data_IF_395262859959
#
_entry.id   IF_395262859959
#
_cell.length_a   1.000
_cell.length_b   1.000
_cell.length_c   1.000
_cell.angle_alpha   90.00
_cell.angle_beta   90.00
_cell.angle_gamma   90.00
#
_symmetry.space_group_name_H-M   'P 1'
#
loop_
_entity.id
_entity.type
_entity.pdbx_description
1 polymer ?
#
# COMPACT_ATOMS: atom_id res chain seq x y z
N UNK A 1 27.22 -8.04 1.55
CA UNK A 1 28.06 -6.41 1.61
C UNK A 1 27.56 -4.97 2.48
N UNK A 2 27.64 -4.96 3.04
CA UNK A 2 27.30 -3.52 3.80
C UNK A 2 26.54 -3.91 5.34
N UNK A 3 27.00 -3.96 6.21
CA UNK A 3 26.72 -4.43 7.96
C UNK A 3 25.62 -2.56 8.02
N UNK A 4 24.53 -3.37 7.85
CA UNK A 4 23.02 -2.59 7.93
C UNK A 4 22.77 -2.63 9.64
N UNK A 5 23.63 -1.70 10.32
CA UNK A 5 23.28 -1.11 11.63
C UNK A 5 22.67 -0.37 11.59
N UNK A 6 21.37 -0.34 11.04
CA UNK A 6 20.18 0.28 11.19
C UNK A 6 20.95 1.71 11.96
N UNK A 7 20.61 2.98 11.42
CA UNK A 7 21.15 4.07 12.22
C UNK A 7 20.30 4.55 13.27
N UNK A 8 20.72 5.18 14.13
CA UNK A 8 19.82 5.66 15.68
C UNK A 8 18.59 5.91 14.83
N UNK A 9 18.77 7.03 13.85
CA UNK A 9 17.31 7.44 13.21
C UNK A 9 16.44 6.39 12.27
N UNK A 10 17.13 5.35 12.12
CA UNK A 10 16.19 4.41 11.37
C UNK A 10 15.45 3.30 12.38
N UNK A 11 15.93 3.13 13.77
CA UNK A 11 15.35 3.28 15.24
C UNK A 11 14.37 3.67 15.57
N UNK A 12 14.50 4.50 15.28
CA UNK A 12 13.08 5.58 15.60
C UNK A 12 12.09 6.19 14.51
N UNK A 13 12.24 5.55 13.50
CA UNK A 13 11.47 5.35 12.48
C UNK A 13 9.86 5.17 12.54
N UNK A 14 9.40 4.21 13.56
CA UNK A 14 8.31 3.79 14.08
C UNK A 14 7.71 4.53 15.00
N UNK A 15 8.84 5.73 15.95
CA UNK A 15 7.81 6.26 17.01
C UNK A 15 8.07 7.72 16.18
N UNK A 16 8.50 7.91 15.29
CA UNK A 16 8.67 9.74 14.07
C UNK A 16 7.51 9.24 13.48
N UNK A 17 7.10 8.32 13.02
CA UNK A 17 5.69 7.95 12.22
C UNK A 17 4.57 8.09 13.07
N UNK A 18 4.35 7.29 14.31
CA UNK A 18 3.68 7.53 15.65
C UNK A 18 3.34 9.21 15.77
N UNK A 19 4.37 9.84 15.94
CA UNK A 19 3.76 11.25 16.64
C UNK A 19 3.59 12.04 15.66
N UNK A 20 4.10 11.96 14.41
CA UNK A 20 3.75 12.34 13.17
C UNK A 20 1.97 12.16 12.67
N UNK A 21 1.37 10.75 13.00
CA UNK A 21 0.25 10.95 12.93
C UNK A 21 -0.66 11.89 13.69
N UNK A 22 -0.17 11.61 15.26
CA UNK A 22 -1.03 11.96 15.84
C UNK A 22 -0.44 13.35 16.20
N UNK A 23 0.34 14.20 15.72
CA UNK A 23 0.22 15.49 15.47
C UNK A 23 0.13 16.25 14.14
N UNK A 24 -0.32 15.51 13.39
CA UNK A 24 -1.30 15.77 12.15
C UNK A 24 -2.78 15.54 12.33
N UNK A 25 -3.25 14.84 12.93
CA UNK A 25 -4.29 14.38 13.81
C UNK A 25 -4.74 15.75 14.33
N UNK A 26 -3.88 16.19 15.70
CA UNK A 26 -4.24 17.23 16.18
C UNK A 26 -4.23 18.93 15.62
N UNK A 27 -3.57 18.91 14.69
CA UNK A 27 -3.48 19.88 14.23
C UNK A 27 -4.92 20.36 13.06
N UNK A 28 -5.38 19.25 12.28
CA UNK A 28 -6.54 19.20 11.60
C UNK A 28 -7.39 19.13 13.16
N UNK A 29 -7.15 19.03 13.71
CA UNK A 29 -8.49 19.31 14.75
C UNK A 29 -8.49 20.56 15.69
N UNK A 30 -7.65 20.78 15.90
CA UNK A 30 -7.33 22.11 16.56
C UNK A 30 -7.73 23.58 15.95
N UNK A 31 -7.10 23.25 14.20
CA UNK A 31 -7.09 24.68 13.35
C UNK A 31 -7.40 24.76 12.22
N UNK A 32 -8.31 23.92 12.02
CA UNK A 32 -9.71 23.62 10.84
C UNK A 32 -9.23 24.86 9.64
N UNK A 33 -9.58 25.99 10.04
CA UNK A 33 -9.53 26.85 9.21
C UNK A 33 -8.06 27.31 8.44
N UNK A 34 -6.94 26.72 9.23
CA UNK A 34 -5.53 27.29 8.44
C UNK A 34 -5.23 25.42 7.35
N UNK A 35 -6.47 24.80 7.63
CA UNK A 35 -5.87 23.37 6.70
C UNK A 35 -6.67 23.55 5.61
N UNK A 36 -8.30 24.16 5.72
CA UNK A 36 -8.73 24.65 4.50
C UNK A 36 -8.04 25.03 3.22
N UNK A 37 -8.26 24.45 2.03
CA UNK A 37 -7.61 25.36 0.71
C UNK A 37 -6.02 24.80 0.43
N UNK A 38 -5.10 24.90 1.20
CA UNK A 38 -3.75 24.80 0.63
C UNK A 38 -3.54 23.51 1.16
N UNK A 39 -3.49 22.60 2.35
CA UNK A 39 -3.13 21.75 3.01
C UNK A 39 -3.26 20.41 1.64
N UNK A 40 -3.69 20.12 1.40
CA UNK A 40 -4.35 19.75 0.44
C UNK A 40 -3.26 19.40 -0.95
N UNK A 41 -3.07 20.52 -1.48
CA UNK A 41 -1.76 20.86 -2.37
C UNK A 41 -0.47 20.59 -2.31
N UNK A 42 -0.20 20.93 -0.86
CA UNK A 42 0.82 20.61 -0.15
C UNK A 42 0.98 18.98 0.32
N UNK A 43 -0.07 18.19 0.51
CA UNK A 43 -0.12 16.71 0.84
C UNK A 43 0.25 16.03 -0.64
N UNK A 44 -0.40 16.75 -1.51
CA UNK A 44 0.00 16.25 -2.92
C UNK A 44 1.35 16.34 -3.71
N UNK A 45 1.64 18.05 -2.98
CA UNK A 45 3.12 17.88 -3.47
C UNK A 45 4.39 16.85 -2.95
N UNK A 46 4.06 16.36 -1.50
CA UNK A 46 4.60 15.64 -0.52
C UNK A 46 4.59 13.86 -1.52
N UNK A 47 3.53 13.67 -1.92
CA UNK A 47 2.76 12.19 -1.62
C UNK A 47 3.68 12.03 -3.48
N UNK A 48 3.51 13.19 -4.62
CA UNK A 48 4.36 13.15 -5.62
C UNK A 48 6.14 12.91 -5.43
N UNK A 49 6.38 14.00 -4.45
CA UNK A 49 7.94 13.62 -4.16
C UNK A 49 8.69 12.00 -3.96
N UNK A 50 7.27 11.67 -2.94
CA UNK A 50 7.45 10.30 -2.41
C UNK A 50 7.71 9.13 -3.42
N UNK A 51 6.50 8.90 -4.55
CA UNK A 51 6.51 8.48 -5.58
C UNK A 51 7.46 8.72 -6.74
N UNK A 52 7.96 9.79 -7.15
CA UNK A 52 9.25 9.59 -7.96
C UNK A 52 10.61 9.50 -7.29
N UNK A 53 10.71 9.58 -5.80
CA UNK A 53 11.78 9.14 -5.19
C UNK A 53 11.65 7.63 -4.94
N UNK A 54 10.51 7.01 -4.87
CA UNK A 54 10.81 5.48 -4.96
C UNK A 54 11.05 4.55 -6.21
N UNK A 55 10.78 5.30 -7.46
CA UNK A 55 10.98 4.81 -8.66
C UNK A 55 12.25 5.02 -9.40
N UNK A 56 12.85 6.11 -8.58
CA UNK A 56 14.58 7.01 -8.45
C UNK A 56 15.21 5.72 -7.69
N UNK A 57 14.52 4.82 -6.57
CA UNK A 57 15.41 3.71 -5.88
C UNK A 57 15.33 2.65 -6.28
N UNK A 58 14.34 2.44 -7.44
CA UNK A 58 13.78 1.21 -8.38
C UNK A 58 15.33 0.51 -8.82
N UNK A 59 15.99 -0.72 -8.45
CA UNK A 59 16.40 -1.60 -9.31
C UNK A 59 16.26 -2.51 -10.34
N UNK A 60 16.15 -1.88 -11.53
CA UNK A 60 15.54 -2.43 -12.50
C UNK A 60 16.53 -3.88 -13.39
N UNK A 61 17.60 -4.00 -12.39
CA UNK A 61 18.72 -4.81 -12.80
C UNK A 61 18.37 -6.45 -13.26
N UNK A 62 17.64 -6.94 -12.64
CA UNK A 62 17.08 -8.13 -13.16
C UNK A 62 15.84 -8.70 -12.97
N UNK A 63 15.11 -7.46 -13.14
CA UNK A 63 13.23 -7.81 -13.34
C UNK A 63 12.78 -8.79 -14.32
N UNK A 64 13.58 -8.80 -15.66
CA UNK A 64 12.80 -9.39 -16.61
C UNK A 64 13.42 -10.52 -16.65
N UNK A 65 14.03 -10.72 -15.89
CA UNK A 65 14.94 -12.49 -15.66
C UNK A 65 14.36 -13.24 -14.63
N UNK A 66 13.55 -12.50 -13.46
CA UNK A 66 12.67 -13.24 -12.66
C UNK A 66 11.44 -13.38 -12.74
N UNK A 67 10.71 -12.71 -13.61
CA UNK A 67 9.82 -12.92 -14.30
C UNK A 67 9.34 -13.79 -15.41
N UNK A 68 10.69 -15.17 -15.34
CA UNK A 68 9.84 -16.57 -15.53
C UNK A 68 10.40 -17.53 -14.80
N UNK A 69 9.58 -16.92 -13.31
CA UNK A 69 9.08 -17.50 -12.11
C UNK A 69 7.84 -17.71 -12.15
N UNK A 70 7.20 -18.31 -13.08
CA UNK A 70 5.24 -18.31 -12.54
C UNK A 70 4.88 -19.12 -11.60
N UNK A 71 5.23 -20.01 -11.03
CA UNK A 71 5.08 -20.56 -9.47
C UNK A 71 5.15 -19.05 -8.62
N UNK A 72 5.95 -18.74 -8.86
CA UNK A 72 5.87 -17.64 -7.43
C UNK A 72 5.37 -16.00 -7.92
N UNK A 73 4.82 -16.12 -8.82
CA UNK A 73 3.67 -15.51 -9.23
C UNK A 73 2.27 -15.81 -8.96
N UNK A 74 2.18 -17.12 -9.33
CA UNK A 74 0.74 -17.51 -9.18
C UNK A 74 0.79 -17.57 -7.59
N UNK A 75 1.62 -18.29 -6.80
CA UNK A 75 0.97 -18.15 -5.45
C UNK A 75 1.01 -16.11 -5.22
N UNK A 76 1.79 -15.31 -5.91
CA UNK A 76 1.89 -13.97 -4.80
C UNK A 76 0.33 -13.26 -5.32
N UNK A 77 0.28 -13.69 -6.40
CA UNK A 77 -1.44 -13.04 -7.37
C UNK A 77 -2.63 -13.99 -6.72
N UNK A 78 -2.22 -15.02 -6.03
CA UNK A 78 -3.33 -15.78 -5.32
C UNK A 78 -3.44 -15.08 -4.12
N UNK A 79 -2.76 -14.87 -3.39
CA UNK A 79 -2.59 -14.42 -2.04
C UNK A 79 -3.24 -13.28 -1.48
N UNK A 80 -2.15 -12.26 -2.80
CA UNK A 80 -2.54 -10.83 -3.17
C UNK A 80 -3.93 -10.40 -3.71
N UNK A 81 -4.61 -11.07 -4.32
CA UNK A 81 -5.52 -10.98 -5.07
C UNK A 81 -6.96 -11.46 -4.83
N UNK A 82 -6.60 -13.04 -4.33
CA UNK A 82 -7.91 -13.66 -3.79
C UNK A 82 -7.78 -14.04 -2.28
N UNK A 83 -6.89 -14.33 -1.28
CA UNK A 83 -6.75 -14.35 -0.18
C UNK A 83 -6.96 -13.33 0.96
N UNK A 84 -6.57 -11.90 0.42
CA UNK A 84 -6.69 -10.29 1.18
C UNK A 84 -7.95 -10.10 0.98
N UNK A 85 -8.63 -10.30 -0.53
CA UNK A 85 -9.89 -9.70 -0.53
C UNK A 85 -10.55 -10.31 -0.25
N UNK A 86 -10.48 -11.88 -0.41
CA UNK A 86 -12.18 -12.65 0.54
C UNK A 86 -11.72 -12.06 2.11
N UNK A 87 -10.50 -11.94 2.82
CA UNK A 87 -10.50 -11.84 4.16
C UNK A 87 -11.34 -10.55 4.57
N UNK A 88 -10.97 -9.49 3.54
CA UNK A 88 -10.84 -8.03 3.85
C UNK A 88 -12.71 -7.92 4.15
N UNK A 89 -13.02 -8.91 2.91
CA UNK A 89 -14.81 -8.65 2.37
C UNK A 89 -15.43 -9.29 3.40
N UNK A 90 -14.87 -10.36 4.06
CA UNK A 90 -15.21 -10.96 5.54
C UNK A 90 -15.20 -9.67 6.49
N UNK A 91 -13.89 -9.59 6.52
CA UNK A 91 -14.67 -8.63 8.16
C UNK A 91 -14.93 -7.14 8.05
N UNK A 92 -14.65 -6.58 6.38
CA UNK A 92 -16.12 -5.30 6.44
C UNK A 92 -17.38 -5.93 6.68
N UNK A 93 -17.89 -6.79 6.60
CA UNK A 93 -19.15 -7.71 6.45
C UNK A 93 -19.47 -7.69 8.01
N UNK A 94 -18.53 -7.96 8.63
CA UNK A 94 -18.84 -8.14 10.18
C UNK A 94 -18.61 -7.31 11.05
N UNK A 95 -17.85 -6.09 10.79
CA UNK A 95 -17.59 -4.83 11.39
C UNK A 95 -18.31 -3.45 11.05
N UNK A 96 -18.24 -3.47 10.06
CA UNK A 96 -18.32 -2.00 8.64
C UNK A 96 -19.61 -2.06 7.72
N UNK A 97 -20.76 -3.06 8.08
CA UNK A 97 -21.76 -3.01 7.20
C UNK A 97 -22.91 -1.89 7.82
N UNK A 98 -23.04 -1.55 8.80
CA UNK A 98 -23.59 -0.57 8.63
C UNK A 98 -23.23 1.18 8.44
N UNK A 99 -21.85 0.78 8.08
CA UNK A 99 -21.31 2.26 7.47
C UNK A 99 -21.00 2.10 6.15
N UNK A 100 -21.39 2.32 4.99
CA UNK A 100 -21.12 2.11 3.26
C UNK A 100 -20.00 2.94 3.15
N UNK A 101 -19.52 4.02 3.37
CA UNK A 101 -18.38 4.97 3.33
C UNK A 101 -17.30 4.01 3.43
N UNK A 102 -17.41 3.98 4.95
CA UNK A 102 -16.29 3.57 5.96
C UNK A 102 -15.81 1.68 4.93
N UNK A 103 -16.67 1.22 4.89
CA UNK A 103 -16.67 -0.17 4.02
C UNK A 103 -15.85 -0.44 3.03
N UNK A 104 -16.47 0.80 1.79
CA UNK A 104 -15.76 0.75 0.65
C UNK A 104 -14.00 1.48 0.42
N UNK A 105 -14.20 2.52 1.60
CA UNK A 105 -12.64 3.07 1.58
C UNK A 105 -11.46 1.50 2.49
N UNK A 106 -11.85 0.70 3.25
CA UNK A 106 -11.54 -0.13 3.58
C UNK A 106 -11.29 -1.50 2.56
N UNK A 107 -12.04 -1.41 1.87
CA UNK A 107 -11.88 -2.72 0.64
C UNK A 107 -11.24 -1.50 -0.36
N UNK A 108 -11.29 -0.75 -0.67
CA UNK A 108 -10.38 0.30 -1.63
C UNK A 108 -8.77 -0.37 -1.16
N UNK A 109 -8.93 0.08 0.61
CA UNK A 109 -7.54 0.29 1.17
C UNK A 109 -6.62 -1.19 0.86
N UNK A 110 -7.72 -2.27 1.24
CA UNK A 110 -7.05 -3.82 1.96
C UNK A 110 -6.81 -4.55 0.04
N UNK A 111 -7.28 -4.12 -0.57
CA UNK A 111 -7.41 -4.54 -2.41
C UNK A 111 -6.55 -3.79 -2.94
N UNK A 112 -6.03 -2.87 -2.46
CA UNK A 112 -4.65 -1.89 -3.41
C UNK A 112 -3.20 -2.55 -3.00
N UNK A 113 -2.37 -3.51 -3.52
CA UNK A 113 -1.43 -4.08 -2.97
C UNK A 113 0.03 -2.94 -2.78
N UNK A 114 -0.02 -2.43 -1.86
CA UNK A 114 1.20 -1.30 -2.41
C UNK A 114 2.93 -2.30 -1.40
N UNK A 115 3.81 -2.16 -3.31
CA UNK A 115 4.26 -3.27 -2.76
C UNK A 115 5.92 -2.75 -2.27
N UNK A 116 5.87 -1.48 -2.02
CA UNK A 116 6.97 -1.07 -1.54
C UNK A 116 7.99 -1.74 -0.06
N UNK A 117 6.97 -1.52 1.31
CA UNK A 117 7.59 -1.32 2.56
C UNK A 117 7.62 -2.86 2.11
N UNK A 118 7.47 -4.31 2.02
CA UNK A 118 7.63 -5.68 1.79
C UNK A 118 9.38 -5.96 1.35
N UNK A 119 9.74 -5.27 0.60
CA UNK A 119 11.06 -5.52 -0.14
C UNK A 119 11.95 -4.96 1.14
N UNK A 120 11.81 -3.87 2.16
CA UNK A 120 12.87 -4.12 2.55
C UNK A 120 12.75 -5.36 4.21
N UNK A 121 11.25 -5.76 4.25
CA UNK A 121 11.27 -7.21 5.16
C UNK A 121 12.18 -8.41 4.43
N UNK A 122 11.76 -8.24 3.54
CA UNK A 122 12.31 -9.49 2.36
C UNK A 122 14.02 -9.41 2.04
N UNK A 123 13.99 -8.16 1.98
CA UNK A 123 15.59 -8.17 2.17
C UNK A 123 16.52 -8.31 3.90
N UNK A 124 15.84 -7.80 4.46
CA UNK A 124 15.91 -8.25 5.81
C UNK A 124 15.76 -9.86 6.49
N UNK A 125 15.24 -10.49 5.76
CA UNK A 125 14.38 -11.86 5.71
C UNK A 125 15.70 -12.62 4.78
N UNK A 126 16.70 -11.99 4.05
CA UNK A 126 17.77 -12.86 3.48
C UNK A 126 16.77 -13.42 2.27
N UNK A 127 15.55 -12.68 2.01
CA UNK A 127 14.67 -13.35 0.97
C UNK A 127 15.47 -12.67 -0.67
N UNK A 128 14.45 -13.45 -2.02
CA UNK A 128 15.00 -12.84 -2.96
C UNK A 128 14.10 -11.55 -3.21
N UNK A 129 14.44 -10.23 -3.16
CA UNK A 129 14.52 -8.84 -3.59
C UNK A 129 14.17 -9.11 -4.91
N UNK A 130 15.09 -9.00 -5.90
CA UNK A 130 15.01 -8.76 -6.99
C UNK A 130 13.45 -9.80 -8.02
N UNK A 131 13.11 -10.83 -7.23
CA UNK A 131 12.16 -11.32 -7.30
C UNK A 131 10.68 -10.48 -6.96
N UNK A 132 10.82 -9.73 -5.73
CA UNK A 132 10.25 -8.79 -5.27
C UNK A 132 10.06 -7.97 -6.29
N UNK A 133 10.90 -7.65 -6.73
CA UNK A 133 11.19 -5.66 -7.22
C UNK A 133 10.23 -6.21 -8.89
N UNK A 134 9.98 -7.73 -9.28
CA UNK A 134 9.63 -7.75 -10.47
C UNK A 134 8.10 -8.24 -10.42
N UNK A 135 7.70 -8.36 -9.06
CA UNK A 135 6.29 -8.31 -9.24
C UNK A 135 5.47 -6.95 -8.68
N UNK A 136 6.39 -6.11 -8.31
CA UNK A 136 6.03 -4.71 -8.42
C UNK A 136 4.96 -4.42 -10.09
N UNK A 137 5.57 -4.24 -11.14
CA UNK A 137 4.86 -3.62 -12.20
C UNK A 137 3.82 -4.52 -11.91
N UNK A 138 3.80 -6.05 -12.49
CA UNK A 138 2.51 -7.17 -12.78
C UNK A 138 1.43 -6.41 -11.48
N UNK A 139 1.66 -6.66 -10.21
CA UNK A 139 0.98 -6.49 -9.28
C UNK A 139 0.23 -4.90 -9.61
N UNK A 140 0.89 -4.16 -9.57
CA UNK A 140 0.54 -2.70 -10.11
C UNK A 140 -0.92 -2.57 -11.71
N UNK A 141 -0.30 -3.23 -13.06
CA UNK A 141 -1.46 -3.58 -13.88
C UNK A 141 -2.38 -4.56 -13.44
N UNK A 142 -2.73 -5.59 -12.75
CA UNK A 142 -3.52 -6.28 -12.02
C UNK A 142 -4.20 -5.62 -11.17
N UNK A 143 -3.86 -4.79 -10.36
CA UNK A 143 -4.63 -3.41 -9.78
C UNK A 143 -5.17 -3.51 -10.38
N UNK A 144 -4.88 -2.49 -11.49
CA UNK A 144 -5.98 -1.02 -12.06
C UNK A 144 -6.76 -1.85 -12.76
N UNK A 145 -6.87 -3.32 -12.98
CA UNK A 145 -7.83 -3.87 -13.92
C UNK A 145 -8.66 -4.66 -13.25
N UNK A 146 -8.30 -5.19 -11.40
CA UNK A 146 -9.12 -5.70 -10.95
C UNK A 146 -9.82 -4.36 -9.91
N UNK A 147 -9.18 -3.47 -9.08
CA UNK A 147 -9.85 -2.52 -8.53
C UNK A 147 -11.46 -2.35 -9.15
N UNK A 148 -12.11 -1.84 -10.51
CA UNK A 148 -12.93 -1.62 -10.85
C UNK A 148 -14.03 -2.87 -10.54
N UNK A 149 -13.37 -4.37 -10.81
CA UNK A 149 -14.41 -5.41 -10.63
C UNK A 149 -14.28 -5.74 -9.43
N UNK A 150 -13.79 -5.32 -8.30
CA UNK A 150 -13.87 -5.75 -6.87
C UNK A 150 -15.03 -4.77 -6.18
N UNK A 151 -14.89 -3.52 -6.52
CA UNK A 151 -15.59 -2.37 -6.26
C UNK A 151 -17.08 -2.99 -6.71
N UNK A 152 -17.45 -3.10 -8.11
CA UNK A 152 -18.51 -3.91 -8.68
C UNK A 152 -19.15 -4.81 -7.91
N UNK A 153 -17.71 -6.46 -7.61
CA UNK A 153 -18.59 -7.21 -6.51
C UNK A 153 -18.83 -6.84 -5.37
N UNK A 154 -17.84 -6.39 -4.37
CA UNK A 154 -18.00 -5.49 -2.93
C UNK A 154 -18.99 -4.81 -2.65
N UNK A 155 -18.57 -3.20 -3.45
CA UNK A 155 -19.37 -2.40 -3.08
C UNK A 155 -20.50 -2.47 -3.78
N UNK A 156 -20.89 -2.85 -4.77
CA UNK A 156 -22.44 -3.30 -5.56
C UNK A 156 -23.03 -3.94 -4.73
N UNK A 157 -22.95 -4.63 -3.67
CA UNK A 157 -23.40 -5.00 -2.63
C UNK A 157 -24.42 -4.41 -2.18
N UNK A 158 -23.94 -3.21 -1.34
CA UNK A 158 -24.03 -2.20 -0.84
C UNK A 158 -24.47 -1.33 -0.46
N UNK A 159 -23.74 -0.67 -1.95
CA UNK A 159 -24.05 0.54 -1.84
C UNK A 159 -24.64 0.71 -3.47
N UNK A 160 -25.79 0.87 -3.64
CA UNK A 160 -26.45 0.93 -5.07
C UNK A 160 -25.84 2.23 -6.04
N UNK A 161 -25.37 2.07 -6.88
CA UNK A 161 -25.10 2.77 -7.98
C UNK A 161 -26.04 2.80 -8.83
#
# INVERSE_FOLDING_TARGET
MADASLGPLDRLRPLLLIVAIIAGLSFGAFLPGLVQGWFETVVYIFLIVLVFSLVLGAQFGDVLRSLRNIRFFAVAWFLNFVVVPLTAFGLALIFLGPYPAIFVGFILYSIAPCTDWFLIFTSMAKGDVPLGLAALPTNLVLQILLIPLYLFLFAGLIVPF
#
